data_IF_264156846087
#
_entry.id   IF_264156846087
#
_cell.length_a   1.000
_cell.length_b   1.000
_cell.length_c   1.000
_cell.angle_alpha   90.00
_cell.angle_beta   90.00
_cell.angle_gamma   90.00
#
_symmetry.space_group_name_H-M   'P 1'
#
loop_
_entity.id
_entity.type
_entity.pdbx_description
1 polymer ?
#
# COMPACT_ATOMS: atom_id res chain seq x y z
N UNK A 1 11.12 -3.34 9.69
CA UNK A 1 11.93 -1.88 8.82
C UNK A 1 13.51 -2.19 9.74
N UNK A 2 14.16 -1.73 8.83
CA UNK A 2 15.60 -2.18 9.71
C UNK A 2 16.75 -0.90 9.05
N UNK A 3 16.39 0.30 8.27
CA UNK A 3 16.91 1.26 7.77
C UNK A 3 15.94 2.25 7.26
N UNK A 4 16.44 3.79 7.00
CA UNK A 4 16.24 4.84 6.22
C UNK A 4 16.79 5.19 5.54
N UNK A 5 16.36 5.44 4.23
CA UNK A 5 16.86 6.26 3.33
C UNK A 5 15.99 7.83 2.92
N UNK A 6 16.29 8.29 3.13
CA UNK A 6 16.17 9.80 3.14
C UNK A 6 16.11 10.83 1.17
N UNK A 7 15.16 10.61 0.62
CA UNK A 7 15.83 11.08 -0.82
C UNK A 7 15.09 12.39 -0.78
N UNK A 8 16.26 13.30 -1.21
CA UNK A 8 15.96 14.78 -0.99
C UNK A 8 16.22 14.83 -2.62
N UNK A 9 15.40 16.05 -2.88
CA UNK A 9 15.16 17.37 -4.44
C UNK A 9 14.37 18.33 -4.02
N UNK A 10 15.52 19.49 -3.24
CA UNK A 10 14.77 20.65 -3.07
C UNK A 10 15.73 21.92 -3.38
N UNK A 11 15.37 22.77 -4.17
CA UNK A 11 16.71 23.92 -4.01
C UNK A 11 16.83 24.58 -2.84
N UNK A 12 18.33 24.67 -3.20
CA UNK A 12 18.91 25.09 -2.34
C UNK A 12 18.72 26.06 -0.80
N UNK A 13 18.12 27.01 -1.40
CA UNK A 13 17.01 27.92 -0.37
C UNK A 13 16.11 27.00 0.22
N UNK A 14 15.17 26.04 -0.48
CA UNK A 14 14.25 25.30 0.32
C UNK A 14 14.77 24.08 1.40
N UNK A 15 16.09 24.00 1.24
CA UNK A 15 16.61 22.69 2.32
C UNK A 15 16.92 23.03 3.40
N UNK A 16 16.23 24.60 3.76
CA UNK A 16 16.09 24.77 5.36
C UNK A 16 15.55 23.34 6.47
N UNK A 17 14.56 23.39 6.21
CA UNK A 17 13.50 22.75 7.21
C UNK A 17 13.98 21.16 6.85
N UNK A 18 14.47 20.62 5.77
CA UNK A 18 15.44 19.00 5.24
C UNK A 18 16.38 19.15 6.78
N UNK A 19 17.04 20.48 6.24
CA UNK A 19 18.39 20.00 7.02
C UNK A 19 18.29 20.28 8.72
N UNK A 20 17.06 20.84 9.49
CA UNK A 20 16.66 21.06 10.72
C UNK A 20 16.20 19.62 10.89
N UNK A 21 15.23 19.09 10.36
CA UNK A 21 14.90 17.13 10.59
C UNK A 21 15.98 16.71 10.34
N UNK A 22 16.88 16.81 9.50
CA UNK A 22 17.95 16.43 9.26
C UNK A 22 18.88 15.76 10.38
N UNK A 23 19.14 16.99 11.10
CA UNK A 23 20.00 17.36 12.19
C UNK A 23 19.57 16.21 13.33
N UNK A 24 18.34 15.90 13.55
CA UNK A 24 17.82 15.19 14.89
C UNK A 24 18.16 13.81 14.72
N UNK A 25 17.59 13.22 13.28
CA UNK A 25 17.12 12.01 12.59
C UNK A 25 18.01 11.05 12.86
N UNK A 26 18.92 10.76 12.28
CA UNK A 26 20.38 9.96 12.51
C UNK A 26 20.20 9.63 13.67
N UNK A 27 20.31 10.66 14.73
CA UNK A 27 20.15 10.53 16.76
C UNK A 27 19.26 9.36 16.92
N UNK A 28 18.22 10.00 16.17
CA UNK A 28 16.85 8.68 16.56
C UNK A 28 17.18 7.46 16.40
N UNK A 29 17.55 7.29 15.12
CA UNK A 29 17.51 5.99 14.30
C UNK A 29 18.76 5.40 15.22
N UNK A 30 19.66 5.48 15.79
CA UNK A 30 20.84 5.25 15.41
C UNK A 30 20.51 4.90 17.11
N UNK A 31 20.06 5.69 17.91
CA UNK A 31 19.51 4.92 19.49
C UNK A 31 18.66 3.47 19.77
N UNK A 32 17.73 3.02 17.91
CA UNK A 32 17.49 1.74 18.26
C UNK A 32 18.57 1.34 17.39
N UNK A 33 19.56 1.62 17.08
CA UNK A 33 19.97 0.90 16.51
C UNK A 33 20.54 0.36 14.86
N UNK A 34 19.81 1.27 14.03
CA UNK A 34 19.41 1.65 12.85
C UNK A 34 19.77 2.31 11.58
N UNK A 35 20.78 2.05 10.54
CA UNK A 35 21.09 2.91 10.02
C UNK A 35 19.95 3.95 9.61
N UNK A 36 20.28 5.20 9.05
CA UNK A 36 20.05 6.44 8.36
C UNK A 36 20.73 7.21 7.15
N UNK A 37 20.00 6.86 6.39
CA UNK A 37 21.55 8.06 5.12
C UNK A 37 20.28 8.82 4.49
N UNK A 38 20.74 9.98 3.96
CA UNK A 38 20.39 10.98 3.20
C UNK A 38 20.70 10.78 2.00
N UNK A 39 20.32 10.89 1.01
CA UNK A 39 20.61 10.94 -0.66
C UNK A 39 20.38 11.93 -1.50
N UNK A 40 21.11 12.76 -1.90
CA UNK A 40 20.40 13.75 -2.68
C UNK A 40 20.43 13.57 -4.29
N UNK A 41 19.42 13.42 -4.67
CA UNK A 41 18.75 13.32 -6.08
C UNK A 41 18.92 14.68 -6.90
N UNK A 42 19.67 14.24 -7.96
CA UNK A 42 19.80 15.70 -9.15
C UNK A 42 19.25 15.54 -9.81
N UNK A 43 18.60 14.08 -10.56
CA UNK A 43 18.59 13.96 -12.19
C UNK A 43 17.29 12.63 -11.97
N UNK A 44 16.08 12.27 -12.57
CA UNK A 44 15.49 11.52 -12.80
C UNK A 44 16.34 9.83 -12.86
N UNK A 45 16.95 9.83 -13.92
CA UNK A 45 18.48 8.66 -13.97
C UNK A 45 18.89 8.56 -12.59
N UNK A 46 19.31 9.59 -11.58
CA UNK A 46 19.60 9.04 -10.53
C UNK A 46 18.46 8.76 -9.39
N UNK A 47 17.81 9.16 -9.33
CA UNK A 47 16.31 8.57 -9.03
C UNK A 47 16.10 7.62 -8.98
N UNK A 48 16.08 7.05 -10.04
CA UNK A 48 16.04 5.91 -10.74
C UNK A 48 17.20 4.65 -10.39
N UNK A 49 18.15 5.02 -10.37
CA UNK A 49 19.43 4.25 -9.91
C UNK A 49 19.40 4.26 -8.25
N UNK A 50 18.99 4.95 -7.71
CA UNK A 50 19.10 5.04 -6.35
C UNK A 50 17.82 4.14 -5.87
N UNK A 51 16.56 3.90 -6.45
CA UNK A 51 15.45 3.04 -6.07
C UNK A 51 15.94 1.70 -6.73
N UNK A 52 16.38 1.43 -7.99
CA UNK A 52 17.00 0.44 -7.94
C UNK A 52 18.34 -0.47 -7.43
N UNK A 53 18.93 0.40 -6.90
CA UNK A 53 19.94 0.10 -5.75
C UNK A 53 19.50 -0.51 -4.20
N UNK A 54 17.88 0.18 -4.08
CA UNK A 54 17.34 -0.32 -2.97
C UNK A 54 17.01 -1.52 -3.28
N UNK A 55 16.26 -1.78 -4.31
CA UNK A 55 15.81 -3.24 -4.68
C UNK A 55 17.12 -4.71 -4.72
N UNK A 56 18.38 -4.16 -5.06
CA UNK A 56 19.11 -5.02 -4.79
C UNK A 56 19.76 -5.06 -2.99
N UNK A 57 19.87 -3.72 -2.61
CA UNK A 57 19.82 -3.88 -0.91
C UNK A 57 18.66 -5.39 -0.19
N UNK A 58 17.31 -4.86 -0.59
CA UNK A 58 16.13 -4.95 -0.23
C UNK A 58 16.76 -7.17 -0.69
N UNK A 59 17.03 -7.57 -1.22
CA UNK A 59 17.17 -8.54 -2.07
C UNK A 59 18.80 -9.23 -0.70
N UNK A 60 19.09 -8.45 -0.52
CA UNK A 60 20.06 -8.94 0.50
C UNK A 60 19.31 -9.11 1.98
N UNK A 61 18.58 -8.70 1.94
CA UNK A 61 17.80 -8.70 3.37
C UNK A 61 17.24 -7.16 4.01
N UNK A 62 17.54 -6.23 3.27
CA UNK A 62 17.22 -4.66 3.64
C UNK A 62 15.37 -5.36 3.43
N UNK A 63 15.03 -4.18 5.28
CA UNK A 63 13.53 -3.47 4.72
C UNK A 63 13.68 -2.44 5.21
N UNK A 64 13.95 -1.35 3.76
CA UNK A 64 14.13 -0.24 4.11
C UNK A 64 12.90 0.57 4.37
N UNK A 65 12.97 1.38 4.85
CA UNK A 65 11.89 3.16 4.76
C UNK A 65 12.57 3.66 3.95
N UNK A 66 11.49 4.40 3.11
CA UNK A 66 12.22 5.28 2.13
C UNK A 66 11.41 6.68 2.32
N UNK A 67 11.90 7.69 2.59
CA UNK A 67 11.45 9.51 3.19
C UNK A 67 11.12 10.03 1.96
N UNK A 68 10.99 10.15 1.04
CA UNK A 68 10.91 11.31 0.03
C UNK A 68 10.50 12.67 0.22
N UNK A 69 11.21 13.90 -0.15
CA UNK A 69 11.93 14.66 0.93
C UNK A 69 12.06 15.85 -0.39
N UNK A 70 10.77 16.27 -1.85
CA UNK A 70 10.69 16.99 -2.58
C UNK A 70 9.04 17.64 -2.72
N UNK A 71 9.11 18.38 -3.85
CA UNK A 71 7.89 19.13 -4.38
C UNK A 71 7.37 17.69 -5.28
N UNK A 72 6.08 17.44 -4.94
CA UNK A 72 4.80 16.94 -6.08
C UNK A 72 4.10 17.54 -6.49
N UNK A 73 3.50 17.34 -7.71
CA UNK A 73 3.12 17.75 -8.78
C UNK A 73 1.53 16.73 -8.88
N UNK A 74 0.70 17.12 -8.92
CA UNK A 74 -0.55 15.99 -8.86
C UNK A 74 -0.68 15.67 -10.23
N UNK A 75 -0.13 16.34 -11.52
CA UNK A 75 -0.48 15.95 -12.85
C UNK A 75 1.15 15.06 -13.02
N UNK A 76 2.06 15.38 -12.66
CA UNK A 76 3.48 15.75 -13.53
C UNK A 76 4.17 14.38 -12.40
N UNK A 77 4.17 14.28 -10.98
CA UNK A 77 4.55 13.13 -10.55
C UNK A 77 5.59 14.21 -9.51
N UNK A 78 7.13 13.72 -8.84
CA UNK A 78 7.78 13.92 -8.38
C UNK A 78 8.62 15.21 -9.51
N UNK A 79 8.65 16.28 -8.60
CA UNK A 79 9.88 17.34 -9.72
C UNK A 79 11.15 17.08 -8.59
N UNK A 80 12.06 17.20 -9.55
CA UNK A 80 13.21 17.68 -9.08
C UNK A 80 14.45 18.45 -9.18
N UNK A 81 14.20 18.96 -8.65
CA UNK A 81 14.72 20.58 -8.64
C UNK A 81 15.75 21.09 -9.17
N UNK A 82 16.87 20.34 -9.44
CA UNK A 82 18.53 20.04 -9.86
C UNK A 82 18.34 20.56 -11.42
N UNK A 83 17.98 19.29 -12.02
CA UNK A 83 17.34 19.39 -13.44
C UNK A 83 16.57 19.24 -14.00
N UNK A 84 15.54 19.92 -13.35
CA UNK A 84 14.28 20.47 -14.17
C UNK A 84 12.86 19.05 -14.33
N UNK A 85 13.45 18.03 -14.22
CA UNK A 85 12.61 16.88 -14.85
C UNK A 85 11.83 16.72 -13.46
N UNK A 86 10.77 15.85 -13.80
CA UNK A 86 9.56 14.94 -13.01
C UNK A 86 9.89 13.64 -13.54
N UNK A 87 9.34 12.84 -12.06
CA UNK A 87 8.98 11.24 -12.65
C UNK A 87 7.75 11.11 -12.21
N UNK A 88 7.08 10.24 -13.08
CA UNK A 88 5.48 10.16 -13.16
C UNK A 88 4.96 9.33 -12.19
N UNK A 89 3.96 9.88 -11.19
CA UNK A 89 3.85 8.28 -10.17
C UNK A 89 3.24 7.26 -10.35
N UNK A 90 3.12 7.10 -11.90
CA UNK A 90 3.26 5.59 -12.60
C UNK A 90 4.33 5.26 -12.97
N UNK A 91 5.30 5.99 -13.20
CA UNK A 91 7.08 5.13 -12.96
C UNK A 91 7.31 4.89 -11.60
N UNK A 92 7.16 6.15 -10.85
CA UNK A 92 7.54 5.72 -9.25
C UNK A 92 6.83 4.41 -8.88
N UNK A 93 5.68 4.48 -8.94
CA UNK A 93 4.92 2.88 -8.36
C UNK A 93 5.14 1.64 -8.74
N UNK A 94 6.09 1.61 -10.11
CA UNK A 94 6.62 0.51 -10.79
C UNK A 94 7.57 0.55 -9.73
N UNK A 95 8.62 1.86 -9.42
CA UNK A 95 10.00 1.33 -9.09
C UNK A 95 9.97 0.50 -8.02
N UNK A 96 8.95 1.50 -6.94
CA UNK A 96 8.75 1.26 -5.83
C UNK A 96 7.96 -0.24 -5.01
N UNK A 97 7.27 -0.82 -6.24
CA UNK A 97 6.89 -2.48 -6.50
C UNK A 97 8.04 -3.26 -6.79
N UNK A 98 8.67 -3.10 -7.22
CA UNK A 98 10.30 -3.97 -7.73
C UNK A 98 10.75 -4.15 -6.24
N UNK A 99 10.86 -3.04 -4.98
CA UNK A 99 11.60 -2.43 -4.13
C UNK A 99 10.94 -3.42 -3.14
N UNK A 100 9.46 -3.48 -3.20
CA UNK A 100 8.53 -3.95 -1.98
C UNK A 100 8.28 -5.60 -2.59
N UNK A 101 8.36 -6.16 -3.42
CA UNK A 101 8.52 -7.28 -3.78
C UNK A 101 9.77 -7.88 -3.43
N UNK A 102 11.06 -7.61 -3.22
CA UNK A 102 12.21 -8.03 -2.55
C UNK A 102 12.07 -7.73 -1.08
N UNK A 103 10.88 -6.58 -0.89
CA UNK A 103 11.18 -6.90 0.35
C UNK A 103 10.10 -8.12 1.18
N UNK A 104 9.48 -8.40 0.64
CA UNK A 104 7.98 -9.52 0.53
C UNK A 104 7.23 -8.61 1.75
N UNK A 105 6.58 -7.64 1.03
CA UNK A 105 5.25 -6.68 1.28
C UNK A 105 5.90 -6.01 2.86
N UNK A 106 7.19 -5.66 3.03
CA UNK A 106 7.66 -4.78 4.56
C UNK A 106 8.11 -3.22 3.80
N UNK A 107 8.08 -2.81 2.62
CA UNK A 107 8.78 -1.39 1.93
C UNK A 107 7.65 -0.97 3.09
N UNK A 108 8.23 0.49 3.52
CA UNK A 108 7.35 1.40 4.27
C UNK A 108 8.03 2.69 3.37
N UNK A 109 6.80 3.88 3.19
CA UNK A 109 6.79 4.79 2.47
C UNK A 109 6.28 5.83 2.83
N UNK A 110 7.41 7.02 3.43
CA UNK A 110 6.52 7.92 3.81
C UNK A 110 7.03 9.07 2.77
N UNK A 111 6.08 10.08 2.35
CA UNK A 111 6.59 10.83 1.09
C UNK A 111 6.03 12.54 1.60
N UNK A 112 6.74 13.21 2.10
CA UNK A 112 6.86 14.87 2.27
C UNK A 112 6.37 15.47 0.81
N UNK A 113 6.19 14.82 0.21
CA UNK A 113 6.01 15.73 -1.24
C UNK A 113 4.59 15.59 -1.49
N UNK A 114 4.11 17.21 -1.83
CA UNK A 114 2.51 17.59 -1.97
C UNK A 114 1.76 16.09 -3.42
N UNK A 115 0.36 15.93 -2.84
CA UNK A 115 -0.34 15.13 -3.60
C UNK A 115 -0.01 13.70 -3.75
N UNK A 116 1.40 13.44 -3.03
CA UNK A 116 1.89 11.88 -3.14
C UNK A 116 0.89 10.96 -2.67
N UNK A 117 -0.14 11.11 -1.70
CA UNK A 117 -1.07 9.89 -1.70
C UNK A 117 -2.00 9.75 -2.55
N UNK A 118 -1.68 10.65 -4.14
CA UNK A 118 -2.27 9.98 -5.33
C UNK A 118 -2.17 8.85 -5.88
N UNK A 119 -0.45 8.36 -5.79
CA UNK A 119 0.09 7.03 -6.33
C UNK A 119 -0.62 5.99 -5.86
N UNK A 120 -1.61 5.91 -4.95
CA UNK A 120 -2.61 4.71 -4.35
C UNK A 120 -3.54 4.36 -5.55
N UNK A 121 -3.65 5.32 -6.74
CA UNK A 121 -4.68 5.05 -7.73
C UNK A 121 -3.88 4.32 -8.69
N UNK A 122 -2.96 3.76 -8.70
CA UNK A 122 -1.87 2.90 -9.72
C UNK A 122 -1.72 1.61 -8.63
N UNK A 123 -2.21 1.19 -7.42
CA UNK A 123 -2.09 0.28 -6.98
C UNK A 123 -3.26 -0.54 -7.85
N UNK A 124 -3.12 -1.64 -8.31
CA UNK A 124 -3.79 -3.26 -8.82
C UNK A 124 -3.37 -3.95 -8.07
N UNK A 125 -4.60 -4.92 -7.64
CA UNK A 125 -4.65 -6.33 -6.49
C UNK A 125 -3.90 -7.14 -7.45
N UNK A 126 -3.90 -6.82 -8.78
CA UNK A 126 -3.30 -8.02 -9.32
C UNK A 126 -1.76 -8.10 -9.74
N UNK A 127 -1.43 -7.28 -9.31
CA UNK A 127 -0.04 -6.80 -9.32
C UNK A 127 0.50 -7.12 -8.30
N UNK A 128 2.14 -6.91 -7.72
CA UNK A 128 2.49 -6.78 -6.43
C UNK A 128 2.09 -5.34 -5.94
N UNK A 129 1.69 -5.41 -4.94
CA UNK A 129 1.52 -3.95 -4.02
C UNK A 129 2.68 -2.81 -3.98
N UNK A 130 2.60 -2.02 -4.16
CA UNK A 130 3.95 -1.27 -4.32
C UNK A 130 4.57 -0.55 -2.99
N UNK A 131 4.10 -0.79 -2.20
CA UNK A 131 4.19 -0.90 -0.59
C UNK A 131 3.72 -1.48 0.65
N UNK A 132 3.82 -1.80 1.71
CA UNK A 132 3.21 -2.74 2.13
C UNK A 132 2.45 -1.23 3.26
N UNK A 133 3.42 0.11 3.28
CA UNK A 133 2.59 1.21 3.87
C UNK A 133 3.07 2.70 3.40
N UNK A 134 2.45 3.24 2.64
CA UNK A 134 2.84 4.56 2.38
C UNK A 134 1.53 5.54 3.38
N UNK A 135 3.21 6.62 3.97
CA UNK A 135 1.86 7.85 4.67
C UNK A 135 2.33 8.97 3.64
N UNK A 136 1.47 9.43 2.80
CA UNK A 136 1.68 10.66 2.32
C UNK A 136 0.22 11.65 2.36
N UNK A 137 0.63 13.20 2.23
CA UNK A 137 -0.59 14.02 2.14
C UNK A 137 -1.41 13.80 0.72
N UNK A 138 -2.54 13.90 0.79
CA UNK A 138 -3.86 14.29 -0.09
C UNK A 138 -3.52 15.68 -0.76
N UNK A 139 -3.16 16.43 -0.56
CA UNK A 139 -2.88 18.00 -0.94
C UNK A 139 -1.67 18.39 -0.92
N UNK A 140 -1.70 20.00 -1.21
CA UNK A 140 -0.39 20.68 -0.35
C UNK A 140 0.21 20.29 1.31
N UNK A 141 1.22 20.63 1.23
CA UNK A 141 1.53 20.28 2.86
C UNK A 141 2.85 20.93 3.20
N UNK A 142 2.28 22.04 4.32
CA UNK A 142 3.10 23.25 4.66
C UNK A 142 4.49 23.02 5.37
N UNK A 143 5.67 23.24 5.21
CA UNK A 143 6.79 23.36 5.45
C UNK A 143 6.99 23.60 7.09
N UNK A 144 6.58 24.18 7.40
CA UNK A 144 6.24 24.34 9.54
C UNK A 144 5.59 23.36 10.15
N UNK A 145 4.75 22.48 9.29
CA UNK A 145 4.06 21.41 9.63
C UNK A 145 5.10 20.37 10.21
N UNK A 146 5.42 20.51 8.57
CA UNK A 146 6.93 19.09 8.24
C UNK A 146 8.07 19.33 9.28
N UNK A 147 8.57 20.59 9.78
CA UNK A 147 9.37 20.65 10.39
C UNK A 147 8.63 20.38 12.25
N UNK A 148 7.75 20.99 12.70
CA UNK A 148 6.97 20.30 13.55
C UNK A 148 6.39 19.29 14.24
N UNK A 149 6.47 18.27 12.94
CA UNK A 149 6.22 16.94 13.30
C UNK A 149 6.81 15.87 12.91
N UNK A 150 7.86 15.97 11.89
CA UNK A 150 8.49 14.72 11.10
C UNK A 150 8.90 14.08 12.01
N UNK A 151 10.39 14.75 12.70
CA UNK A 151 11.56 14.37 13.96
C UNK A 151 10.48 13.58 15.16
N UNK A 152 9.17 14.05 15.51
CA UNK A 152 8.47 13.72 16.48
C UNK A 152 7.81 12.23 16.32
N UNK A 153 7.08 12.14 15.01
CA UNK A 153 6.44 10.94 14.22
C UNK A 153 7.23 9.96 14.34
N UNK A 154 9.34 9.82 13.61
CA UNK A 154 9.86 9.39 14.11
C UNK A 154 10.31 8.65 14.97
N UNK A 155 10.62 9.40 16.22
CA UNK A 155 10.40 9.27 17.24
C UNK A 155 9.56 8.28 18.71
N UNK A 156 8.23 9.08 17.71
CA UNK A 156 7.03 8.09 18.92
C UNK A 156 6.69 6.40 18.08
N UNK A 157 7.52 6.65 16.65
CA UNK A 157 7.09 5.06 15.65
C UNK A 157 8.02 4.44 16.45
N UNK A 158 9.42 4.53 16.22
CA UNK A 158 9.99 3.82 16.89
C UNK A 158 10.57 3.20 18.73
N UNK A 159 10.10 4.08 19.39
CA UNK A 159 10.13 3.93 20.24
C UNK A 159 8.82 3.14 21.04
N UNK A 160 7.28 3.63 20.04
CA UNK A 160 6.35 2.09 20.42
C UNK A 160 6.24 1.38 19.52
N UNK A 161 6.99 1.34 18.50
CA UNK A 161 7.17 0.29 17.49
C UNK A 161 5.68 0.45 16.62
N UNK A 162 4.57 1.57 17.03
CA UNK A 162 3.62 1.45 16.12
C UNK A 162 3.47 2.61 15.40
N UNK A 163 3.59 2.49 13.97
CA UNK A 163 3.40 3.67 12.91
C UNK A 163 2.07 3.75 12.84
N UNK A 164 1.31 3.12 13.00
CA UNK A 164 0.16 3.73 12.76
C UNK A 164 -0.53 4.94 14.13
N UNK A 165 -0.01 4.25 15.51
CA UNK A 165 -0.48 5.32 16.19
C UNK A 165 0.42 6.76 16.58
N UNK A 166 1.80 6.85 15.78
CA UNK A 166 2.60 7.75 15.13
C UNK A 166 2.07 8.48 14.54
N UNK A 167 1.67 7.52 13.55
CA UNK A 167 0.70 8.73 11.78
C UNK A 167 -0.66 9.30 13.38
N UNK A 168 -1.13 8.58 13.66
CA UNK A 168 -2.65 9.25 14.37
C UNK A 168 -2.24 10.38 15.01
N UNK A 169 -1.27 10.64 16.02
CA UNK A 169 -0.65 11.55 17.03
C UNK A 169 -0.34 12.76 15.96
N UNK A 170 0.69 12.14 14.92
CA UNK A 170 2.07 13.84 14.75
C UNK A 170 1.08 13.85 13.41
N UNK A 171 0.66 13.25 12.37
CA UNK A 171 0.27 13.26 11.02
C UNK A 171 -0.79 13.97 9.94
N UNK A 172 -1.61 13.12 10.87
CA UNK A 172 -3.49 12.88 10.49
C UNK A 172 -3.83 13.82 10.16
N UNK A 173 -3.62 15.28 10.08
CA UNK A 173 -3.82 16.37 9.88
C UNK A 173 -3.67 16.75 8.56
N UNK A 174 -2.68 16.19 8.04
CA UNK A 174 -1.92 16.57 6.74
C UNK A 174 -1.85 15.26 5.77
N UNK A 175 -1.71 14.44 6.81
CA UNK A 175 -1.48 12.96 5.89
C UNK A 175 -2.53 12.19 6.05
N UNK A 176 -2.55 10.96 5.07
CA UNK A 176 -2.92 9.51 5.27
C UNK A 176 -2.08 8.87 5.20
N UNK A 177 -3.00 7.21 5.46
CA UNK A 177 -2.19 6.00 5.36
C UNK A 177 -2.91 5.25 4.73
N UNK A 178 -2.17 4.40 3.14
CA UNK A 178 -2.63 3.06 2.71
C UNK A 178 -1.94 1.81 3.71
N UNK A 179 -2.40 0.44 3.69
CA UNK A 179 -2.20 0.03 4.33
C UNK A 179 -2.65 -1.21 3.30
N UNK A 180 -1.22 -1.59 3.09
CA UNK A 180 -1.80 -2.98 1.59
C UNK A 180 -2.85 -4.29 1.74
N UNK A 181 -2.56 -4.53 3.02
CA UNK A 181 -3.25 -5.58 3.94
C UNK A 181 -4.34 -5.55 4.45
N UNK A 182 -4.74 -3.84 4.55
CA UNK A 182 -6.52 -3.27 4.96
C UNK A 182 -7.02 -2.99 3.43
N UNK A 183 -6.10 -2.61 2.35
CA UNK A 183 -6.98 -2.61 1.16
C UNK A 183 -7.68 -3.85 0.59
N UNK A 184 -6.50 -4.92 0.52
CA UNK A 184 -6.83 -6.21 0.11
C UNK A 184 -7.95 -6.72 0.96
N UNK A 185 -8.14 -6.63 2.33
CA UNK A 185 -8.98 -6.77 3.28
C UNK A 185 -10.44 -5.89 2.76
N UNK A 186 -10.78 -4.38 2.45
CA UNK A 186 -11.44 -3.80 1.97
C UNK A 186 -11.99 -4.23 0.50
N UNK A 187 -11.55 -4.69 0.15
CA UNK A 187 -11.69 -5.11 -1.41
C UNK A 187 -12.36 -6.82 -1.48
N UNK A 188 -11.62 -7.57 -0.80
CA UNK A 188 -11.97 -8.76 -0.83
C UNK A 188 -13.55 -8.59 -0.17
N UNK A 189 -13.72 -7.89 1.45
CA UNK A 189 -15.19 -7.82 2.00
C UNK A 189 -16.38 -7.27 0.76
N UNK A 190 -15.59 -6.16 0.25
CA UNK A 190 -16.49 -5.58 -0.77
C UNK A 190 -16.62 -7.13 -1.83
N UNK A 191 -16.13 -7.72 -2.04
CA UNK A 191 -16.59 -9.02 -3.40
C UNK A 191 -17.61 -9.90 -2.31
N UNK A 192 -17.28 -10.11 -1.00
CA UNK A 192 -17.81 -11.02 -0.19
C UNK A 192 -19.45 -10.63 0.07
N UNK A 193 -19.48 -9.02 0.13
CA UNK A 193 -20.94 -8.53 0.12
C UNK A 193 -21.89 -8.37 -1.23
N UNK A 194 -21.26 -8.37 -2.12
CA UNK A 194 -21.46 -8.24 -3.57
C UNK A 194 -22.01 -9.59 -4.33
N UNK A 195 -21.22 -10.65 -3.99
CA UNK A 195 -21.82 -11.57 -4.37
C UNK A 195 -21.40 -13.18 -3.83
N UNK A 196 -21.19 -12.75 -2.15
CA UNK A 196 -20.59 -14.13 -1.38
C UNK A 196 -21.26 -14.68 -0.28
N UNK A 197 -22.26 -13.81 -0.17
CA UNK A 197 -23.33 -14.42 0.91
C UNK A 197 -24.93 -14.07 0.86
N UNK A 198 -25.70 -14.82 1.45
CA UNK A 198 -27.06 -14.63 1.66
C UNK A 198 -28.37 -14.27 0.40
N UNK A 199 -28.32 -13.91 -0.13
CA UNK A 199 -29.28 -13.19 -1.15
C UNK A 199 -28.89 -13.27 -2.64
N UNK A 200 -27.86 -12.27 -2.66
CA UNK A 200 -26.97 -12.07 -3.50
C UNK A 200 -26.52 -12.87 -4.43
N UNK A 201 -25.68 -13.87 -2.98
CA UNK A 201 -24.67 -15.26 -3.52
C UNK A 201 -25.98 -16.76 -4.16
N UNK A 202 -27.45 -16.69 -4.28
CA UNK A 202 -28.39 -17.28 -4.31
C UNK A 202 -28.37 -16.81 -6.02
N UNK A 203 -28.58 -15.31 -5.87
CA UNK A 203 -28.66 -14.77 -7.82
C UNK A 203 -27.70 -14.98 -8.56
N UNK A 204 -26.35 -14.69 -7.80
CA UNK A 204 -25.27 -14.83 -8.48
C UNK A 204 -24.87 -16.76 -9.10
N UNK A 205 -25.22 -17.35 -8.13
CA UNK A 205 -25.12 -18.71 -8.51
C UNK A 205 -26.08 -19.55 -9.84
N UNK A 206 -27.05 -18.60 -9.58
CA UNK A 206 -28.06 -18.92 -10.59
C UNK A 206 -27.67 -18.34 -11.99
N UNK A 207 -27.31 -17.41 -12.01
CA UNK A 207 -26.80 -16.96 -13.09
C UNK A 207 -25.97 -17.64 -13.57
N UNK A 208 -24.56 -17.88 -13.03
CA UNK A 208 -23.54 -18.54 -13.42
C UNK A 208 -24.13 -20.27 -14.14
N UNK A 209 -25.35 -20.99 -13.53
CA UNK A 209 -25.81 -21.87 -13.76
C UNK A 209 -26.34 -21.93 -15.18
N UNK A 210 -27.02 -20.49 -15.68
CA UNK A 210 -27.39 -19.99 -16.83
C UNK A 210 -26.85 -19.83 -17.81
N UNK A 211 -25.65 -19.41 -17.53
CA UNK A 211 -24.41 -19.33 -18.27
C UNK A 211 -23.23 -20.47 -19.15
N UNK A 212 -23.53 -21.48 -17.66
CA UNK A 212 -22.59 -22.90 -17.70
C UNK A 212 -23.35 -23.66 -18.14
N UNK A 213 -24.27 -23.70 -19.03
CA UNK A 213 -25.69 -24.57 -19.39
C UNK A 213 -25.88 -24.46 -20.89
N UNK A 214 -24.94 -24.75 -22.14
CA UNK A 214 -25.64 -24.52 -23.44
C UNK A 214 -26.20 -25.06 -23.92
N UNK A 215 -27.18 -24.63 -24.35
CA UNK A 215 -29.30 -24.79 -24.93
C UNK A 215 -28.59 -26.16 -25.82
N UNK A 216 -27.49 -26.80 -25.94
CA UNK A 216 -27.82 -28.03 -26.89
C UNK A 216 -26.83 -29.27 -25.99
N UNK A 217 -25.91 -28.80 -24.94
CA UNK A 217 -26.23 -30.03 -24.24
C UNK A 217 -26.81 -30.86 -23.44
N UNK A 218 -26.78 -32.41 -23.49
CA UNK A 218 -27.62 -33.14 -23.08
C UNK A 218 -27.30 -33.37 -21.30
N UNK A 219 -28.06 -32.70 -20.24
CA UNK A 219 -27.80 -32.64 -18.75
C UNK A 219 -28.51 -33.47 -18.34
N UNK A 220 -27.01 -34.47 -18.14
CA UNK A 220 -27.30 -35.67 -16.95
C UNK A 220 -27.31 -35.43 -15.73
N UNK A 221 -27.88 -36.60 -14.84
CA UNK A 221 -27.97 -36.32 -13.29
C UNK A 221 -26.05 -35.92 -12.88
N UNK A 222 -25.17 -36.49 -14.15
CA UNK A 222 -23.75 -36.34 -13.08
C UNK A 222 -23.08 -35.07 -13.72
N UNK A 223 -23.50 -34.40 -15.09
CA UNK A 223 -22.96 -33.21 -15.88
C UNK A 223 -23.58 -32.29 -14.60
N UNK A 224 -24.80 -32.61 -13.93
CA UNK A 224 -25.09 -31.41 -13.59
C UNK A 224 -24.96 -31.62 -11.92
N UNK A 225 -24.19 -32.63 -11.35
CA UNK A 225 -23.51 -32.75 -10.51
C UNK A 225 -22.36 -31.78 -10.13
N UNK A 226 -21.40 -31.73 -11.29
CA UNK A 226 -20.22 -31.29 -11.62
C UNK A 226 -20.29 -29.98 -11.56
N UNK A 227 -21.43 -29.45 -12.21
CA UNK A 227 -21.46 -27.97 -12.46
C UNK A 227 -21.92 -27.30 -11.36
N UNK A 228 -22.98 -27.77 -10.56
CA UNK A 228 -23.56 -27.45 -8.91
C UNK A 228 -22.08 -27.33 -7.88
N UNK A 229 -21.01 -28.19 -8.12
CA UNK A 229 -19.46 -28.29 -7.24
C UNK A 229 -18.51 -27.05 -8.09
N UNK A 230 -18.86 -27.22 -9.60
CA UNK A 230 -17.86 -25.88 -10.34
C UNK A 230 -18.32 -24.75 -9.57
N UNK A 231 -19.43 -24.58 -9.93
CA UNK A 231 -20.34 -23.36 -8.93
C UNK A 231 -19.77 -23.06 -7.60
N UNK A 232 -20.14 -24.19 -6.70
CA UNK A 232 -19.69 -23.72 -5.26
C UNK A 232 -18.34 -23.40 -4.73
N UNK A 233 -17.50 -23.93 -5.79
CA UNK A 233 -15.90 -23.89 -5.54
C UNK A 233 -15.68 -22.40 -6.08
N UNK A 234 -16.37 -21.85 -7.00
CA UNK A 234 -16.75 -20.23 -7.74
C UNK A 234 -17.20 -19.11 -7.03
N UNK A 235 -17.73 -19.53 -6.55
CA UNK A 235 -19.10 -19.11 -5.27
C UNK A 235 -18.54 -18.68 -3.66
N UNK A 236 -18.17 -19.58 -3.10
CA UNK A 236 -18.24 -19.54 -2.07
C UNK A 236 -16.63 -18.97 -1.59
N UNK A 237 -16.59 -17.76 -0.79
CA UNK A 237 -15.56 -17.07 -0.37
C UNK A 237 -14.82 -18.50 0.53
N UNK A 238 -13.68 -18.75 0.45
CA UNK A 238 -12.82 -19.48 0.83
C UNK A 238 -11.73 -19.51 1.29
N UNK A 239 -10.90 -19.50 2.30
CA UNK A 239 -8.89 -19.18 2.89
C UNK A 239 -8.72 -19.56 1.50
N UNK A 240 -8.45 -20.07 0.11
CA UNK A 240 -8.14 -20.51 -1.18
C UNK A 240 -8.50 -18.95 -1.83
N UNK A 241 -9.84 -18.11 -1.41
CA UNK A 241 -9.61 -16.53 -2.40
C UNK A 241 -8.70 -15.62 -1.48
N UNK A 242 -8.16 -15.95 -0.25
CA UNK A 242 -7.13 -14.92 0.48
C UNK A 242 -6.09 -15.26 -0.17
N UNK A 243 -5.67 -16.37 -0.28
CA UNK A 243 -4.45 -16.90 -0.96
C UNK A 243 -3.71 -16.65 -2.15
N UNK A 244 -4.91 -16.85 -3.17
CA UNK A 244 -4.84 -16.17 -4.31
C UNK A 244 -3.87 -14.97 -4.44
N UNK A 245 -3.81 -13.91 -3.32
CA UNK A 245 -3.66 -12.57 -3.63
C UNK A 245 -2.17 -12.78 -2.83
N UNK A 246 -2.02 -13.84 -1.78
CA UNK A 246 -0.23 -13.97 -1.45
C UNK A 246 1.17 -13.57 -2.21
N UNK A 247 0.61 -14.50 -2.90
CA UNK A 247 2.32 -14.67 -3.74
C UNK A 247 2.50 -13.05 -4.28
N UNK A 248 0.90 -12.69 -5.43
CA UNK A 248 0.92 -11.75 -6.32
C UNK A 248 1.20 -10.45 -4.89
N UNK A 249 0.06 -10.21 -4.94
CA UNK A 249 -0.60 -9.00 -4.14
C UNK A 249 0.52 -8.36 -2.98
N UNK A 250 0.41 -9.73 -1.95
CA UNK A 250 1.17 -9.26 -0.62
C UNK A 250 2.43 -9.91 -0.94
N UNK A 251 3.51 -10.09 -1.93
CA UNK A 251 4.91 -10.78 -2.08
C UNK A 251 4.83 -11.57 -1.28
N UNK A 252 4.03 -12.65 -1.06
CA UNK A 252 4.25 -14.18 -0.33
C UNK A 252 3.65 -13.77 1.27
N UNK A 253 3.47 -12.50 1.74
CA UNK A 253 3.34 -12.15 3.17
C UNK A 253 1.74 -12.96 3.92
N UNK A 254 1.95 -13.40 4.44
CA UNK A 254 0.54 -13.96 5.46
C UNK A 254 -0.03 -12.97 5.89
N UNK A 255 -1.47 -12.60 5.32
CA UNK A 255 -2.41 -11.40 5.89
C UNK A 255 -2.87 -11.45 7.63
N UNK A 256 -2.78 -10.33 8.23
CA UNK A 256 -3.27 -10.78 9.17
C UNK A 256 -4.80 -10.92 9.23
N UNK A 257 -5.45 -11.01 8.62
CA UNK A 257 -7.26 -11.48 8.94
C UNK A 257 -7.07 -12.81 8.02
N UNK A 258 -8.82 -13.52 8.18
CA UNK A 258 -8.91 -14.47 7.80
C UNK A 258 -10.69 -14.62 7.21
N UNK A 259 -10.93 -15.18 6.17
CA UNK A 259 -11.92 -15.16 5.30
C UNK A 259 -13.70 -15.07 6.30
N UNK A 260 -13.54 -15.67 7.38
CA UNK A 260 -14.66 -15.57 8.52
C UNK A 260 -14.85 -13.92 9.67
N UNK A 261 -13.26 -13.40 9.15
CA UNK A 261 -13.34 -12.25 9.73
C UNK A 261 -13.82 -11.50 8.65
N UNK A 262 -13.49 -11.00 7.64
CA UNK A 262 -14.41 -10.71 6.35
C UNK A 262 -15.72 -10.83 6.27
N UNK A 263 -16.50 -12.06 6.75
CA UNK A 263 -17.92 -12.67 6.59
C UNK A 263 -18.41 -11.55 8.16
N UNK A 264 -18.14 -12.12 9.43
CA UNK A 264 -18.31 -11.56 10.39
C UNK A 264 -18.18 -9.55 10.39
N UNK A 265 -17.42 -9.27 9.15
CA UNK A 265 -17.85 -7.40 9.17
C UNK A 265 -18.79 -7.27 8.26
N UNK A 266 -18.77 -7.87 7.14
CA UNK A 266 -19.76 -8.31 6.24
C UNK A 266 -21.29 -8.04 7.14
N UNK A 267 -21.25 -8.83 8.02
CA UNK A 267 -22.54 -9.45 8.67
C UNK A 267 -22.54 -8.17 9.81
N UNK A 268 -21.86 -7.53 10.32
CA UNK A 268 -21.78 -6.69 11.15
C UNK A 268 -22.01 -5.24 10.33
N UNK A 269 -21.94 -5.04 9.52
CA UNK A 269 -22.13 -3.67 8.53
C UNK A 269 -23.41 -3.71 7.87
N UNK A 270 -24.07 -4.73 7.39
CA UNK A 270 -25.31 -5.16 7.29
C UNK A 270 -26.40 -4.79 8.47
N UNK A 271 -26.45 -5.30 9.37
CA UNK A 271 -26.94 -5.14 10.31
C UNK A 271 -26.92 -3.48 11.23
N UNK A 272 -25.89 -3.11 10.59
CA UNK A 272 -25.86 -1.42 11.23
C UNK A 272 -26.23 -0.60 10.03
N UNK A 273 -27.06 -1.08 8.81
CA UNK A 273 -27.15 -0.30 7.83
C UNK A 273 -26.05 0.10 7.09
N UNK A 274 -25.05 0.02 7.04
CA UNK A 274 -23.63 0.79 6.89
C UNK A 274 -23.08 -0.15 5.53
N UNK A 275 -22.33 0.48 4.58
CA UNK A 275 -21.32 0.05 3.59
C UNK A 275 -20.47 -0.82 4.34
N UNK A 276 -20.40 -2.02 4.22
CA UNK A 276 -18.89 -3.04 4.34
C UNK A 276 -17.73 -2.58 3.58
N UNK A 277 -16.45 -2.39 4.52
CA UNK A 277 -15.13 -2.29 4.64
C UNK A 277 -15.18 -0.60 4.79
N UNK A 278 -15.95 -0.18 5.37
CA UNK A 278 -15.05 1.03 6.05
C UNK A 278 -14.20 0.69 7.33
N UNK A 279 -12.53 1.13 7.51
CA UNK A 279 -12.17 0.13 7.90
C UNK A 279 -11.53 1.74 8.40
#
# INVERSE_FOLDING_TARGET
MNSLFWLTSLRDDEKGVTRRVWEDLPGVFAVEGLPAEMIEITSAIELHSALTELVRLANLGAKPMIHFDCHGSLERGLWLAASDEYMSWSELISLLRDINQACGNNLCVVSACCFSFEAVRFVDIHLTAPFGILIAPEGEVNAGFLEENMVAFYREMLALGDITSAMETRLKASFRMFHSEKMLAHVLTKYIDQGGMGRRLRERREALMKMAVPEEVELTKQTMAELRHLRDNMTKPTEDLIKRFIPGFLAGKAPAFTVKQLEDEVRKARAAGIPPGQF
#
